data_IF_191227738126
#
_entry.id   IF_191227738126
#
_cell.length_a   1.000
_cell.length_b   1.000
_cell.length_c   1.000
_cell.angle_alpha   90.00
_cell.angle_beta   90.00
_cell.angle_gamma   90.00
#
_symmetry.space_group_name_H-M   'P 1'
#
loop_
_entity.id
_entity.type
_entity.pdbx_description
1 polymer ?
#
# COMPACT_ATOMS: atom_id res chain seq x y z
N UNK A 1 -10.62 9.22 -4.49
CA UNK A 1 -9.43 8.29 -4.58
C UNK A 1 -10.12 6.63 -4.19
N UNK A 2 -10.98 6.23 -4.22
CA UNK A 2 -11.26 4.53 -4.48
C UNK A 2 -11.55 4.24 -6.09
N UNK A 3 -11.79 5.36 -6.22
CA UNK A 3 -11.72 5.17 -7.82
C UNK A 3 -10.46 5.18 -8.61
N UNK A 4 -9.71 5.92 -8.33
CA UNK A 4 -8.41 5.70 -9.10
C UNK A 4 -7.84 3.97 -8.86
N UNK A 5 -7.61 3.68 -7.45
CA UNK A 5 -6.41 2.14 -7.73
C UNK A 5 -7.73 1.39 -8.30
N UNK A 6 -9.28 1.42 -8.17
CA UNK A 6 -9.81 0.52 -8.78
C UNK A 6 -9.99 0.51 -10.36
N UNK A 7 -9.18 1.79 -10.98
CA UNK A 7 -9.47 1.88 -12.44
C UNK A 7 -7.92 1.46 -12.88
N UNK A 8 -6.92 1.47 -12.05
CA UNK A 8 -5.70 0.98 -12.12
C UNK A 8 -5.75 -1.05 -11.89
N UNK A 9 -6.39 -1.15 -10.92
CA UNK A 9 -6.82 -2.74 -11.08
C UNK A 9 -7.51 -3.38 -12.47
N UNK A 10 -8.51 -2.55 -12.29
CA UNK A 10 -9.02 -3.02 -13.63
C UNK A 10 -8.14 -2.87 -15.22
N UNK A 11 -7.68 -1.61 -15.08
CA UNK A 11 -6.81 -1.78 -16.51
C UNK A 11 -5.82 -2.45 -16.43
N UNK A 12 -4.68 -3.17 -15.00
CA UNK A 12 -3.44 -3.61 -15.13
C UNK A 12 -3.10 -5.11 -14.23
N UNK A 13 -4.16 -5.18 -14.32
CA UNK A 13 -4.59 -6.88 -13.39
C UNK A 13 -3.93 -6.58 -11.98
N UNK A 14 -3.28 -5.67 -11.68
CA UNK A 14 -2.86 -5.88 -10.15
C UNK A 14 -2.97 -4.95 -8.97
N UNK A 15 -3.04 -5.86 -7.61
CA UNK A 15 -3.36 -4.93 -6.58
C UNK A 15 -3.42 -3.85 -5.86
N UNK A 16 -3.56 -2.84 -5.98
CA UNK A 16 -2.88 -1.68 -5.56
C UNK A 16 -3.47 -1.03 -4.13
N UNK A 17 -3.09 -0.67 -3.22
CA UNK A 17 -3.42 -0.46 -2.28
C UNK A 17 -3.23 1.36 -2.00
N UNK A 18 -4.04 1.72 -0.91
CA UNK A 18 -3.46 3.61 -0.53
C UNK A 18 -3.71 3.50 0.65
N UNK A 19 -2.79 4.49 0.73
CA UNK A 19 -2.52 4.58 2.24
C UNK A 19 -1.99 6.30 2.51
N UNK A 20 -2.30 6.88 3.82
CA UNK A 20 -2.33 8.27 4.11
C UNK A 20 -0.75 8.17 4.34
N UNK A 21 0.42 8.87 3.71
CA UNK A 21 1.49 9.40 3.62
C UNK A 21 2.06 10.04 4.86
N UNK A 22 1.59 10.69 5.47
CA UNK A 22 1.52 11.51 6.30
C UNK A 22 1.36 10.89 7.67
N UNK A 23 1.07 9.84 8.02
CA UNK A 23 0.77 8.94 9.03
C UNK A 23 1.69 7.95 9.53
N UNK A 24 2.59 7.51 8.28
CA UNK A 24 3.54 6.69 7.90
C UNK A 24 4.58 7.14 8.67
N UNK A 25 5.20 6.46 10.28
CA UNK A 25 6.02 6.95 10.79
C UNK A 25 7.63 5.57 10.52
N UNK A 26 8.75 6.52 10.21
CA UNK A 26 9.98 5.92 9.81
C UNK A 26 9.55 5.50 8.53
N UNK A 27 10.39 4.11 8.40
CA UNK A 27 10.88 3.66 6.96
C UNK A 27 9.82 2.31 7.30
N UNK A 28 9.31 1.99 5.83
CA UNK A 28 7.80 1.28 5.65
C UNK A 28 9.08 -0.36 4.80
N UNK A 29 8.79 -1.19 5.49
CA UNK A 29 9.54 -2.25 5.30
C UNK A 29 8.44 -3.27 5.28
N UNK A 30 8.83 -3.84 3.60
CA UNK A 30 7.78 -5.31 3.61
C UNK A 30 8.80 -6.26 4.26
N UNK A 31 7.79 -7.36 5.07
CA UNK A 31 8.44 -8.05 6.02
C UNK A 31 7.31 -9.26 6.34
N UNK A 32 7.91 -10.38 6.96
CA UNK A 32 7.00 -11.32 7.33
C UNK A 32 6.88 -12.02 8.31
N UNK A 33 5.72 -12.01 9.18
CA UNK A 33 5.41 -12.42 10.42
C UNK A 33 6.15 -13.76 10.93
N UNK A 34 6.29 -13.65 12.28
CA UNK A 34 6.75 -14.45 13.09
C UNK A 34 5.54 -15.32 13.68
N UNK A 35 4.13 -14.93 13.61
CA UNK A 35 3.17 -15.61 13.98
C UNK A 35 2.93 -14.90 15.88
N UNK A 36 1.50 -14.31 16.13
CA UNK A 36 1.47 -13.60 17.21
C UNK A 36 0.90 -11.96 17.21
N UNK A 37 1.91 -11.59 16.13
CA UNK A 37 2.05 -9.84 15.98
C UNK A 37 0.16 -9.41 15.81
N UNK A 38 0.27 -8.35 16.44
CA UNK A 38 -0.99 -8.05 16.46
C UNK A 38 -1.56 -6.42 15.49
N UNK A 39 -2.33 -6.34 14.51
CA UNK A 39 -2.76 -5.29 13.85
C UNK A 39 -4.40 -5.20 14.50
N UNK A 40 -4.29 -3.20 14.24
CA UNK A 40 -5.41 -2.65 13.94
C UNK A 40 -5.87 -2.37 13.26
N UNK A 41 -6.88 -3.21 12.43
CA UNK A 41 -7.45 -2.60 11.06
C UNK A 41 -8.26 -2.13 10.86
N UNK A 42 -8.98 -1.21 9.86
CA UNK A 42 -9.86 -0.74 9.56
C UNK A 42 -11.09 -0.89 10.09
N UNK A 43 -12.05 -0.30 11.14
CA UNK A 43 -13.52 -0.07 11.40
C UNK A 43 -13.16 -0.92 12.30
N UNK A 44 -12.07 -1.01 13.36
CA UNK A 44 -12.34 -1.23 14.90
C UNK A 44 -11.80 -3.32 14.60
N UNK A 45 -11.70 -3.54 13.82
CA UNK A 45 -11.23 -4.98 13.60
C UNK A 45 -9.41 -5.48 14.01
N UNK A 46 -9.41 -6.18 14.62
CA UNK A 46 -8.22 -6.43 15.50
C UNK A 46 -7.43 -7.55 14.67
N UNK A 47 -6.65 -7.95 13.94
CA UNK A 47 -5.93 -9.26 13.70
C UNK A 47 -4.61 -9.56 14.78
N UNK A 48 -4.80 -10.81 14.59
CA UNK A 48 -3.40 -11.58 15.04
C UNK A 48 -2.72 -12.36 13.84
N UNK A 49 -1.67 -12.13 13.62
CA UNK A 49 -1.13 -12.12 12.16
C UNK A 49 -0.59 -13.87 12.32
N UNK A 50 -0.31 -14.58 11.52
CA UNK A 50 -0.04 -16.17 11.75
C UNK A 50 1.34 -16.10 11.02
N UNK A 51 2.31 -16.93 11.33
CA UNK A 51 3.55 -16.93 11.04
C UNK A 51 3.37 -17.19 9.27
N UNK A 52 4.22 -16.48 8.85
CA UNK A 52 4.42 -16.23 7.28
C UNK A 52 3.71 -15.76 6.31
N UNK A 53 2.64 -14.97 6.95
CA UNK A 53 1.81 -13.72 6.56
C UNK A 53 2.84 -12.58 6.45
N UNK A 54 2.30 -12.35 4.84
CA UNK A 54 3.08 -10.93 4.50
C UNK A 54 2.75 -9.73 4.84
N UNK A 55 3.08 -9.24 5.52
CA UNK A 55 2.82 -7.51 6.01
C UNK A 55 3.49 -6.07 5.59
N UNK A 56 3.05 -5.48 5.40
CA UNK A 56 3.70 -4.15 5.45
C UNK A 56 3.95 -2.97 6.67
N UNK A 57 4.63 -2.81 7.38
CA UNK A 57 5.40 -2.14 8.51
C UNK A 57 5.73 -1.11 8.25
N UNK A 58 5.88 0.45 9.62
CA UNK A 58 6.09 1.37 9.52
C UNK A 58 7.08 0.68 10.70
N UNK A 59 7.89 2.02 11.38
CA UNK A 59 9.12 1.60 12.62
C UNK A 59 8.09 1.63 13.61
N UNK A 60 6.47 1.54 13.65
CA UNK A 60 5.86 1.35 15.06
C UNK A 60 4.35 0.28 14.65
N UNK A 61 4.18 0.15 13.85
CA UNK A 61 2.49 -0.06 13.13
C UNK A 61 3.12 -1.09 12.57
N UNK A 62 2.12 -2.27 12.42
CA UNK A 62 1.08 -2.89 10.98
C UNK A 62 0.45 -2.01 10.02
N UNK A 63 0.87 -1.67 8.94
CA UNK A 63 0.11 -0.76 7.99
C UNK A 63 -0.70 -1.84 7.45
N UNK A 64 -0.12 -2.84 6.96
CA UNK A 64 -1.10 -3.63 6.04
C UNK A 64 -0.79 -4.70 6.03
N UNK A 65 -1.79 -5.71 6.44
CA UNK A 65 -1.31 -7.38 6.29
C UNK A 65 -1.79 -7.90 4.07
N UNK A 66 -1.23 -8.40 3.87
CA UNK A 66 -2.05 -8.83 2.44
C UNK A 66 -3.11 -9.67 2.71
N UNK A 67 -3.36 -10.67 3.30
CA UNK A 67 -4.47 -11.25 3.58
C UNK A 67 -5.89 -10.74 4.33
N UNK A 68 -5.55 -9.80 5.16
CA UNK A 68 -6.17 -9.41 6.11
C UNK A 68 -6.69 -7.93 5.68
N UNK A 69 -5.83 -6.93 5.21
CA UNK A 69 -6.19 -5.33 4.65
C UNK A 69 -5.10 -4.93 5.63
N UNK A 70 -5.64 -2.94 5.40
CA UNK A 70 -5.13 -2.09 5.60
C UNK A 70 -5.56 -1.70 7.46
N UNK A 71 -4.51 -1.09 7.52
CA UNK A 71 -4.84 -0.52 9.10
C UNK A 71 -5.80 0.53 9.41
N UNK A 72 -6.28 1.18 10.68
CA UNK A 72 -6.88 2.15 11.07
C UNK A 72 -6.32 3.79 10.88
N UNK A 73 -5.00 3.45 11.49
CA UNK A 73 -4.40 4.55 11.37
C UNK A 73 -3.72 5.43 10.45
N UNK A 74 -3.25 4.61 9.41
CA UNK A 74 -2.89 4.93 8.22
C UNK A 74 -4.21 5.24 6.72
N UNK A 75 -5.12 5.11 7.25
CA UNK A 75 -6.65 4.91 5.93
C UNK A 75 -7.05 6.53 5.87
N UNK A 76 -6.75 6.45 4.44
CA UNK A 76 -7.64 7.76 3.60
C UNK A 76 -8.58 8.26 4.21
N UNK A 77 -8.29 9.92 4.84
CA UNK A 77 -9.72 10.54 5.23
C UNK A 77 -9.62 11.60 4.31
N UNK A 78 -11.26 12.44 4.63
CA UNK A 78 -11.34 13.81 3.92
C UNK A 78 -9.88 14.87 3.99
N UNK A 79 -9.58 14.82 5.44
CA UNK A 79 -8.26 15.30 5.61
C UNK A 79 -6.86 15.08 4.80
N UNK A 80 -6.97 13.64 4.04
CA UNK A 80 -5.47 13.36 3.81
C UNK A 80 -5.09 14.07 2.70
N UNK A 81 -4.07 14.80 2.31
CA UNK A 81 -2.96 15.58 1.59
C UNK A 81 -2.23 14.97 0.62
N UNK A 82 -1.33 13.68 1.72
CA UNK A 82 -0.01 13.12 0.58
C UNK A 82 -0.91 11.60 0.79
N UNK A 83 -0.74 11.07 -0.32
CA UNK A 83 -0.82 9.43 -0.24
C UNK A 83 0.16 8.62 -0.83
N UNK A 84 0.31 7.44 -0.48
CA UNK A 84 1.13 6.43 -1.23
C UNK A 84 0.16 5.20 -1.64
N UNK A 85 -0.32 5.21 -3.11
CA UNK A 85 -0.12 3.96 -3.16
C UNK A 85 1.20 2.74 -3.42
N UNK A 86 0.75 1.54 -2.94
CA UNK A 86 1.52 0.00 -3.30
C UNK A 86 1.00 -0.82 -4.08
N UNK A 87 2.20 -1.43 -4.44
CA UNK A 87 1.54 -3.13 -4.92
C UNK A 87 2.67 -3.79 -4.65
N UNK A 88 1.90 -4.73 -4.25
CA UNK A 88 2.98 -6.27 -3.41
C UNK A 88 3.06 -6.83 -4.92
N UNK A 89 4.22 -7.44 -5.26
CA UNK A 89 5.32 -7.81 -7.20
C UNK A 89 4.71 -9.08 -6.63
N UNK A 90 3.95 -9.87 -7.40
CA UNK A 90 3.83 -11.46 -7.24
C UNK A 90 5.17 -12.04 -7.72
N UNK A 91 5.35 -13.26 -7.51
CA UNK A 91 6.91 -14.00 -8.37
C UNK A 91 6.63 -14.10 -10.04
N UNK A 92 7.44 -13.46 -10.63
CA UNK A 92 7.13 -13.42 -11.97
C UNK A 92 6.69 -12.60 -12.64
N UNK A 93 6.09 -11.46 -12.11
CA UNK A 93 5.86 -10.31 -12.54
C UNK A 93 6.81 -9.30 -12.47
N UNK A 94 6.73 -8.38 -13.75
CA UNK A 94 8.02 -7.63 -14.23
C UNK A 94 8.07 -6.32 -13.49
N UNK A 95 8.57 -5.70 -12.79
CA UNK A 95 8.72 -4.39 -11.93
C UNK A 95 8.40 -3.56 -13.01
N UNK A 96 8.44 -3.32 -14.37
CA UNK A 96 7.87 -1.89 -15.49
C UNK A 96 6.29 -2.51 -15.31
N UNK A 97 5.94 -3.67 -15.50
CA UNK A 97 4.35 -3.68 -15.31
C UNK A 97 3.64 -3.32 -14.42
N UNK A 98 4.64 -3.59 -13.46
CA UNK A 98 4.20 -2.77 -11.84
C UNK A 98 3.87 -1.30 -11.89
N UNK A 99 5.11 -0.90 -12.49
CA UNK A 99 5.00 0.65 -12.55
C UNK A 99 3.86 1.21 -13.94
N UNK A 100 3.78 0.90 -14.21
CA UNK A 100 2.78 1.37 -14.99
C UNK A 100 1.43 0.98 -14.76
N UNK A 101 1.35 0.28 -13.88
CA UNK A 101 -0.21 0.27 -13.36
C UNK A 101 -0.46 0.60 -12.14
N UNK A 102 0.93 1.28 -10.89
CA UNK A 102 0.96 2.27 -10.23
C UNK A 102 0.85 3.94 -11.21
N UNK A 103 0.87 3.96 -12.06
CA UNK A 103 1.36 5.45 -13.28
C UNK A 103 -0.14 5.10 -13.43
N UNK A 104 -0.72 4.47 -13.62
CA UNK A 104 -2.13 4.66 -13.99
C UNK A 104 -2.92 5.56 -12.84
N UNK A 105 -2.62 4.81 -11.61
CA UNK A 105 -3.66 5.10 -10.22
C UNK A 105 -3.27 6.56 -10.23
N UNK A 106 -1.95 6.95 -9.98
CA UNK A 106 -1.48 8.07 -9.62
C UNK A 106 -2.16 9.31 -10.86
N UNK A 107 -1.70 9.36 -12.12
CA UNK A 107 -2.02 9.94 -13.54
C UNK A 107 -3.56 10.16 -13.00
N UNK A 108 -4.32 8.85 -12.84
CA UNK A 108 -6.33 9.17 -12.50
C UNK A 108 -6.42 9.83 -11.71
N UNK A 109 -5.93 9.80 -10.18
CA UNK A 109 -5.86 10.58 -9.13
C UNK A 109 -5.27 11.91 -9.54
N UNK A 110 -4.41 12.59 -9.89
CA UNK A 110 -3.83 13.73 -10.20
C UNK A 110 -4.70 14.46 -11.29
N UNK A 111 -5.43 13.49 -12.41
CA UNK A 111 -6.28 14.41 -13.11
C UNK A 111 -7.93 14.60 -12.48
N UNK A 112 -8.10 14.16 -11.63
CA UNK A 112 -9.31 14.03 -11.40
C UNK A 112 -9.81 14.62 -10.00
N UNK A 113 -8.46 14.31 -9.05
CA UNK A 113 -8.27 14.82 -7.79
C UNK A 113 -7.55 16.23 -7.40
N UNK A 114 -7.00 16.89 -8.44
CA UNK A 114 -5.93 17.78 -8.24
C UNK A 114 -4.58 17.30 -7.57
N UNK A 115 -3.35 17.07 -7.88
CA UNK A 115 -2.35 16.57 -7.26
C UNK A 115 -1.27 16.58 -7.99
N UNK A 116 -0.40 16.33 -7.77
CA UNK A 116 1.45 15.82 -8.10
C UNK A 116 1.96 14.59 -7.73
N UNK A 117 2.26 14.06 -8.91
CA UNK A 117 3.28 12.69 -8.20
C UNK A 117 4.43 13.53 -8.05
N UNK A 118 4.95 12.98 -7.17
CA UNK A 118 6.17 12.86 -6.59
C UNK A 118 7.50 11.81 -7.60
N UNK A 119 6.79 10.69 -6.78
CA UNK A 119 8.22 9.72 -7.88
C UNK A 119 7.15 8.43 -7.89
N UNK A 120 7.35 7.39 -8.79
CA UNK A 120 6.98 6.20 -8.89
C UNK A 120 8.42 4.98 -8.87
N UNK A 121 8.89 4.31 -7.98
CA UNK A 121 9.41 3.95 -7.92
C UNK A 121 9.34 1.81 -7.50
N UNK A 122 10.17 1.26 -8.04
CA UNK A 122 10.24 -0.04 -7.95
C UNK A 122 11.12 -0.83 -6.67
N UNK A 123 10.98 -1.22 -5.68
CA UNK A 123 11.34 -1.94 -4.90
C UNK A 123 11.87 -3.42 -4.51
N UNK A 124 12.89 -3.99 -5.04
CA UNK A 124 13.73 -5.72 -5.06
C UNK A 124 14.63 -5.84 -3.60
N UNK A 125 14.37 -6.94 -3.15
CA UNK A 125 15.38 -7.40 -2.36
C UNK A 125 16.54 -7.39 -2.76
N UNK A 126 17.00 -7.08 -1.63
CA UNK A 126 18.45 -5.80 -1.49
C UNK A 126 18.81 -4.74 -2.11
N UNK A 127 17.85 -4.00 -3.00
CA UNK A 127 17.91 -2.67 -3.16
C UNK A 127 17.80 -1.62 -2.26
N UNK A 128 18.65 -0.81 -1.55
CA UNK A 128 18.75 0.06 -0.89
C UNK A 128 18.97 1.05 -1.32
#
# INVERSE_FOLDING_TARGET
>A
MVDAHFMAEMCAGILVAVTDYDRIEGMLTLDVAHGGETSAGMGGRHFVLKEGEIMLRDEKDIICVLCQGADEKTKVKDDTRNVLFYSYAVPGIDGIYLKEGLTVAAETLAQFGGGTIRCIEVFVKGSR
#
